data_IF_523581311387
#
_entry.id   IF_523581311387
#
_cell.length_a   1.000
_cell.length_b   1.000
_cell.length_c   1.000
_cell.angle_alpha   90.00
_cell.angle_beta   90.00
_cell.angle_gamma   90.00
#
_symmetry.space_group_name_H-M   'P 1'
#
loop_
_entity.id
_entity.type
_entity.pdbx_description
1 polymer ?
#
# COMPACT_ATOMS: atom_id res chain seq x y z
N UNK A 1 -16.27 4.71 16.43
CA UNK A 1 -16.14 5.49 17.62
C UNK A 1 -14.50 4.33 17.90
N UNK A 2 -13.66 4.96 17.94
CA UNK A 2 -12.93 4.41 18.99
C UNK A 2 -12.48 5.25 20.33
N UNK A 3 -13.21 4.62 21.00
CA UNK A 3 -12.95 5.27 22.60
C UNK A 3 -11.96 5.16 22.95
N UNK A 4 -11.45 6.37 23.93
CA UNK A 4 -10.49 6.58 24.79
C UNK A 4 -9.00 6.11 23.92
N UNK A 5 -8.61 6.97 22.94
CA UNK A 5 -7.22 6.78 22.05
C UNK A 5 -6.32 6.74 22.91
N UNK A 6 -6.26 8.25 23.80
CA UNK A 6 -5.37 8.22 24.76
C UNK A 6 -4.87 9.67 23.95
N UNK A 7 -3.74 9.99 24.31
CA UNK A 7 -2.44 10.99 23.74
C UNK A 7 -2.16 10.62 22.28
N UNK A 8 -2.07 11.60 21.54
CA UNK A 8 -1.28 11.25 20.09
C UNK A 8 0.06 11.35 20.89
N UNK A 9 1.14 10.36 20.33
CA UNK A 9 2.42 10.41 20.08
C UNK A 9 3.45 9.87 18.92
N UNK A 10 2.62 9.97 17.94
CA UNK A 10 3.14 10.27 16.66
C UNK A 10 2.04 10.34 15.57
N UNK A 11 2.57 10.95 14.49
CA UNK A 11 1.67 11.52 13.35
C UNK A 11 2.76 11.93 12.34
N UNK A 12 3.00 11.48 11.08
CA UNK A 12 3.11 11.74 9.79
C UNK A 12 2.24 11.34 8.66
N UNK A 13 2.43 12.20 7.62
CA UNK A 13 1.14 12.06 6.69
C UNK A 13 2.13 12.40 5.41
N UNK A 14 2.54 11.65 4.32
CA UNK A 14 3.07 11.91 3.01
C UNK A 14 2.04 12.60 2.20
N UNK A 15 2.29 13.62 1.33
CA UNK A 15 1.54 14.41 0.55
C UNK A 15 1.26 13.70 -1.10
N UNK A 16 0.72 12.61 -1.00
CA UNK A 16 0.41 12.19 -2.38
C UNK A 16 -1.69 12.32 -3.04
N UNK A 17 -1.40 12.54 -3.94
CA UNK A 17 -2.83 12.21 -4.21
C UNK A 17 -3.53 11.02 -4.69
N UNK A 18 -4.52 10.45 -3.89
CA UNK A 18 -5.76 9.57 -3.46
C UNK A 18 -5.97 9.44 -5.73
N UNK A 19 -6.06 7.82 -6.11
CA UNK A 19 -6.08 7.74 -7.43
C UNK A 19 -7.17 6.79 -7.34
N UNK A 20 -8.24 6.43 -7.98
CA UNK A 20 -9.54 5.90 -8.00
C UNK A 20 -9.11 3.82 -9.01
N UNK A 21 -9.81 3.35 -8.78
CA UNK A 21 -9.60 2.18 -9.50
C UNK A 21 -10.15 2.49 -11.02
N UNK A 22 -9.65 1.97 -12.56
CA UNK A 22 -10.55 2.36 -13.39
C UNK A 22 -11.64 1.15 -13.46
N UNK A 23 -12.40 1.60 -13.46
CA UNK A 23 -13.71 0.35 -14.12
C UNK A 23 -13.97 -0.48 -12.82
N UNK A 24 -14.06 0.26 -11.57
CA UNK A 24 -14.56 -0.37 -10.12
C UNK A 24 -15.34 -0.66 -10.56
N UNK A 25 -14.98 -2.09 -9.40
CA UNK A 25 -15.70 -3.52 -10.01
C UNK A 25 -15.93 -4.31 -10.86
N UNK A 26 -15.10 -3.56 -11.76
CA UNK A 26 -15.01 -4.29 -13.14
C UNK A 26 -13.46 -5.21 -13.37
N UNK A 27 -12.57 -4.19 -13.13
CA UNK A 27 -11.16 -4.89 -12.76
C UNK A 27 -10.52 -4.75 -11.27
N UNK A 28 -9.45 -5.98 -11.14
CA UNK A 28 -9.10 -6.06 -10.13
C UNK A 28 -7.72 -5.27 -10.10
N UNK A 29 -7.34 -4.04 -10.58
CA UNK A 29 -5.95 -3.17 -10.93
C UNK A 29 -5.85 -2.22 -9.37
N UNK A 30 -6.43 -2.54 -8.47
CA UNK A 30 -6.08 -2.23 -7.04
C UNK A 30 -4.34 -2.08 -7.05
N UNK A 31 -3.49 -3.38 -7.17
CA UNK A 31 -1.97 -2.91 -7.09
C UNK A 31 -1.77 -1.76 -8.24
N UNK A 32 -2.02 -2.00 -9.22
CA UNK A 32 -1.88 -0.80 -10.43
C UNK A 32 -1.82 0.29 -9.76
N UNK A 33 -3.01 0.68 -9.34
CA UNK A 33 -2.97 1.75 -8.65
C UNK A 33 -2.62 2.44 -8.16
N UNK A 34 -2.46 1.54 -6.90
CA UNK A 34 -1.49 1.49 -5.85
C UNK A 34 0.19 1.82 -6.56
N UNK A 35 0.65 1.28 -7.24
CA UNK A 35 1.75 1.69 -8.04
C UNK A 35 1.49 3.45 -8.58
N UNK A 36 0.45 3.35 -9.23
CA UNK A 36 0.18 4.66 -10.11
C UNK A 36 0.50 5.82 -8.97
N UNK A 37 -0.34 5.70 -7.90
CA UNK A 37 -0.20 6.88 -6.61
C UNK A 37 1.80 7.03 -6.76
N UNK A 38 2.18 6.16 -6.12
CA UNK A 38 3.71 6.20 -6.40
C UNK A 38 4.37 6.77 -7.15
N UNK A 39 4.20 5.75 -8.56
CA UNK A 39 4.90 6.67 -9.44
C UNK A 39 4.53 7.46 -10.80
N UNK A 40 3.14 7.84 -10.14
CA UNK A 40 2.72 8.75 -11.08
C UNK A 40 1.64 8.66 -11.83
N UNK A 41 0.38 9.33 -12.23
CA UNK A 41 -1.15 8.80 -12.78
C UNK A 41 -0.31 9.02 -14.29
N UNK A 42 0.45 9.44 -15.15
CA UNK A 42 0.45 9.37 -16.04
C UNK A 42 1.30 7.89 -16.60
N UNK A 43 1.83 7.37 -15.64
CA UNK A 43 2.28 5.85 -15.85
C UNK A 43 1.69 4.43 -15.72
N UNK A 44 -0.08 4.58 -16.01
CA UNK A 44 -0.55 3.68 -15.61
C UNK A 44 -0.44 2.39 -16.39
N UNK A 45 -0.77 3.18 -17.42
CA UNK A 45 -0.39 2.33 -18.87
C UNK A 45 1.17 1.65 -18.94
N UNK A 46 1.71 1.88 -18.61
CA UNK A 46 3.05 1.31 -18.62
C UNK A 46 3.54 0.53 -17.69
N UNK A 47 2.72 0.36 -16.23
CA UNK A 47 2.70 -0.26 -15.26
C UNK A 47 1.78 -1.79 -15.63
N UNK A 48 0.42 -0.70 -16.33
CA UNK A 48 -0.15 -2.02 -16.32
C UNK A 48 0.62 -3.16 -17.33
N UNK A 49 1.40 -2.99 -18.24
CA UNK A 49 2.47 -3.88 -19.41
C UNK A 49 3.29 -4.15 -18.64
N UNK A 50 3.98 -3.68 -17.51
CA UNK A 50 4.48 -4.63 -16.70
C UNK A 50 4.15 -5.71 -16.14
N UNK A 51 3.23 -5.00 -15.27
CA UNK A 51 2.01 -6.24 -14.52
C UNK A 51 1.87 -7.52 -15.20
N UNK A 52 1.58 -7.43 -16.69
CA UNK A 52 0.92 -8.04 -17.12
C UNK A 52 2.72 -9.59 -17.76
N UNK A 53 3.50 -8.76 -18.00
CA UNK A 53 4.78 -9.84 -17.40
C UNK A 53 4.76 -10.92 -16.48
N UNK A 54 4.15 -10.03 -15.21
CA UNK A 54 4.15 -11.06 -13.76
C UNK A 54 3.02 -11.43 -13.58
N UNK A 55 2.24 -11.94 -14.46
CA UNK A 55 0.83 -12.96 -14.29
C UNK A 55 -0.34 -11.76 -13.85
N UNK A 56 -0.21 -10.18 -14.04
CA UNK A 56 -1.94 -9.62 -13.95
C UNK A 56 -2.18 -9.78 -14.37
N UNK A 57 -3.85 -10.12 -14.26
CA UNK A 57 -5.01 -10.37 -15.23
C UNK A 57 -5.99 -9.28 -14.22
N UNK A 58 -6.66 -8.50 -15.32
CA UNK A 58 -7.34 -7.15 -14.35
C UNK A 58 -9.08 -8.01 -14.62
N UNK A 59 -9.23 -8.56 -15.09
CA UNK A 59 -10.31 -9.58 -14.92
C UNK A 59 -10.62 -10.81 -14.32
N UNK A 60 -9.30 -11.43 -13.83
CA UNK A 60 -10.06 -13.12 -13.20
C UNK A 60 -9.13 -12.50 -11.68
N UNK A 61 -7.83 -12.29 -11.55
CA UNK A 61 -6.91 -12.44 -10.16
C UNK A 61 -6.65 -11.58 -10.06
N UNK A 62 -6.47 -10.41 -10.62
CA UNK A 62 -5.76 -8.82 -10.47
C UNK A 62 -3.82 -9.11 -10.59
N UNK A 63 -3.36 -8.85 -9.18
CA UNK A 63 -1.78 -9.10 -9.47
C UNK A 63 -1.70 -9.97 -8.03
N UNK A 64 -0.41 -10.59 -8.18
CA UNK A 64 -0.50 -11.39 -7.20
C UNK A 64 0.94 -10.92 -6.14
N UNK A 65 0.54 -10.76 -4.72
CA UNK A 65 1.51 -10.16 -4.47
C UNK A 65 2.94 -9.97 -4.18
N UNK A 66 2.99 -11.42 -4.48
CA UNK A 66 4.53 -11.47 -4.49
C UNK A 66 4.99 -11.13 -5.68
N UNK A 67 4.53 -10.64 -6.83
CA UNK A 67 4.95 -10.03 -7.71
C UNK A 67 5.41 -8.24 -7.79
N UNK A 68 5.04 -7.68 -6.98
CA UNK A 68 4.73 -6.24 -6.40
C UNK A 68 6.44 -6.02 -6.74
N UNK A 69 6.97 -6.77 -5.74
CA UNK A 69 8.96 -6.34 -5.75
C UNK A 69 9.22 -6.50 -7.54
N UNK A 70 9.03 -7.43 -7.86
CA UNK A 70 9.97 -7.39 -9.24
C UNK A 70 8.86 -6.30 -10.41
N UNK A 71 7.66 -6.51 -10.30
CA UNK A 71 7.47 -4.91 -10.67
C UNK A 71 7.65 -3.74 -10.49
N UNK A 72 7.89 -3.47 -9.13
CA UNK A 72 8.59 -2.07 -8.76
C UNK A 72 9.53 -2.04 -9.15
N UNK A 73 10.71 -3.03 -9.66
CA UNK A 73 12.22 -3.33 -9.60
C UNK A 73 12.21 -2.61 -11.25
N UNK A 74 11.86 -3.49 -11.92
CA UNK A 74 11.76 -3.39 -13.51
C UNK A 74 10.97 -1.34 -13.94
N UNK A 75 9.86 -1.01 -13.04
CA UNK A 75 10.01 0.56 -13.08
C UNK A 75 10.66 1.14 -12.58
N UNK A 76 11.72 0.79 -11.65
CA UNK A 76 12.48 1.80 -11.21
C UNK A 76 13.87 2.12 -12.26
N UNK A 77 14.16 0.30 -12.72
CA UNK A 77 14.97 0.09 -13.42
C UNK A 77 14.88 1.84 -14.78
N UNK A 78 13.67 1.14 -15.45
CA UNK A 78 13.25 1.84 -17.05
C UNK A 78 13.22 3.24 -16.76
N UNK A 79 12.93 4.32 -15.92
CA UNK A 79 12.89 5.18 -15.39
C UNK A 79 14.38 5.90 -14.44
N UNK A 80 15.00 4.91 -14.13
CA UNK A 80 16.56 5.84 -13.23
C UNK A 80 16.15 5.52 -12.07
N UNK A 81 14.97 5.31 -11.29
CA UNK A 81 14.81 5.41 -9.96
C UNK A 81 15.91 4.85 -8.50
N UNK A 82 16.74 5.68 -8.49
CA UNK A 82 17.27 5.20 -6.86
C UNK A 82 16.61 4.79 -5.88
N UNK A 83 17.29 3.98 -5.09
CA UNK A 83 17.26 3.11 -4.24
C UNK A 83 16.86 1.17 -4.59
N UNK A 84 16.19 1.03 -3.77
CA UNK A 84 16.15 -0.61 -3.87
C UNK A 84 14.85 -1.11 -3.92
N UNK A 85 13.86 -1.70 -4.58
CA UNK A 85 12.65 -2.59 -3.96
C UNK A 85 12.99 -3.47 -3.32
N UNK A 86 12.20 -3.61 -2.18
CA UNK A 86 11.76 -4.10 -0.62
C UNK A 86 10.75 -4.51 -0.43
N UNK A 87 10.64 -6.00 -0.29
CA UNK A 87 8.83 -6.21 0.44
C UNK A 87 9.67 -7.11 1.37
N UNK A 88 8.37 -7.32 2.86
CA UNK A 88 8.01 -7.98 3.66
C UNK A 88 7.13 -8.67 3.84
N UNK A 89 6.79 -9.90 4.49
CA UNK A 89 5.45 -10.77 4.55
C UNK A 89 5.14 -11.04 5.23
N UNK A 90 4.07 -10.71 6.05
CA UNK A 90 3.25 -11.22 7.58
C UNK A 90 3.85 -10.44 8.69
N UNK A 91 2.13 -9.09 9.03
CA UNK A 91 2.57 -8.34 10.16
C UNK A 91 2.98 -9.29 11.29
N UNK A 92 3.64 -8.48 11.96
CA UNK A 92 4.31 -8.92 12.98
C UNK A 92 5.44 -9.64 13.10
N UNK A 93 5.71 -10.33 12.21
CA UNK A 93 6.42 -11.81 11.38
C UNK A 93 7.70 -11.02 10.68
N UNK A 94 7.41 -10.15 9.59
CA UNK A 94 8.46 -9.56 8.48
C UNK A 94 8.37 -8.23 8.59
N UNK A 95 6.97 -7.84 8.97
CA UNK A 95 7.48 -6.12 9.26
C UNK A 95 6.42 -5.89 10.14
N UNK A 96 6.63 -4.67 10.97
CA UNK A 96 6.03 -4.31 11.88
C UNK A 96 5.56 -2.89 12.16
N UNK A 97 4.72 -2.25 13.03
CA UNK A 97 4.60 -1.00 13.29
C UNK A 97 5.48 0.11 13.61
N UNK A 98 6.70 -0.67 13.91
CA UNK A 98 7.99 -0.02 14.02
C UNK A 98 8.59 0.58 12.88
N UNK A 99 8.68 -0.57 11.51
CA UNK A 99 9.16 -0.50 10.35
C UNK A 99 8.51 0.79 9.41
N UNK A 100 7.15 0.49 9.35
CA UNK A 100 6.16 1.49 8.70
C UNK A 100 6.39 2.89 9.27
N UNK A 101 6.54 2.91 11.11
CA UNK A 101 6.42 4.50 11.42
C UNK A 101 7.88 5.35 10.69
N UNK A 102 9.14 3.88 10.80
CA UNK A 102 10.81 4.22 10.36
C UNK A 102 10.36 4.69 8.48
N UNK A 103 9.74 3.54 7.88
CA UNK A 103 9.59 3.99 6.41
C UNK A 103 9.22 5.29 6.10
N UNK A 104 7.80 5.95 6.85
CA UNK A 104 6.89 6.61 6.31
C UNK A 104 7.37 7.77 6.79
N UNK A 105 8.13 8.32 7.99
CA UNK A 105 9.36 9.16 8.07
C UNK A 105 10.29 9.59 7.32
N UNK A 106 10.56 8.79 6.48
CA UNK A 106 11.80 8.85 5.56
C UNK A 106 10.44 9.71 4.76
N UNK A 107 9.30 9.62 4.18
CA UNK A 107 8.81 10.06 2.71
C UNK A 107 8.47 9.42 1.75
N UNK A 108 8.45 7.44 2.59
CA UNK A 108 8.49 6.35 1.78
C UNK A 108 7.13 6.23 1.25
N UNK A 109 6.31 6.36 0.38
CA UNK A 109 5.16 5.15 0.32
C UNK A 109 5.21 3.74 0.28
N UNK A 110 4.35 3.33 0.90
CA UNK A 110 4.24 1.58 0.84
C UNK A 110 3.09 1.05 0.08
N UNK A 111 3.42 0.42 -0.93
CA UNK A 111 2.12 -0.68 -1.37
C UNK A 111 1.86 -1.75 -0.31
N UNK A 112 0.89 -1.92 0.32
CA UNK A 112 0.57 -2.43 1.02
C UNK A 112 -0.66 -3.45 0.59
N UNK A 113 -0.27 -4.66 0.51
CA UNK A 113 -1.52 -5.80 0.24
C UNK A 113 -1.85 -6.71 1.40
N UNK A 114 -3.15 -6.76 1.61
CA UNK A 114 -3.87 -7.05 2.79
C UNK A 114 -5.04 -8.21 2.08
N UNK A 115 -5.26 -9.02 3.23
CA UNK A 115 -6.20 -10.57 3.20
C UNK A 115 -7.46 -9.74 3.73
N UNK A 116 -7.51 -9.36 4.66
CA UNK A 116 -8.44 -8.87 5.84
C UNK A 116 -8.13 -7.57 6.63
N UNK A 117 -8.69 -6.29 6.50
CA UNK A 117 -8.27 -5.21 7.65
C UNK A 117 -9.09 -5.28 9.14
N UNK A 118 -9.62 -6.38 9.50
CA UNK A 118 -10.14 -6.88 10.95
C UNK A 118 -11.44 -6.60 11.03
N UNK A 119 -12.42 -5.54 10.20
CA UNK A 119 -13.65 -4.51 10.19
C UNK A 119 -13.72 -5.58 9.04
N UNK A 120 -13.95 -6.51 7.71
CA UNK A 120 -14.80 -7.05 6.62
C UNK A 120 -14.67 -5.76 5.41
N UNK A 121 -14.16 -4.12 5.72
CA UNK A 121 -14.50 -3.22 5.20
C UNK A 121 -13.12 -3.45 3.49
N UNK A 122 -12.07 -4.18 4.17
CA UNK A 122 -11.08 -4.35 2.66
C UNK A 122 -11.29 -6.40 2.92
N UNK A 123 -10.96 -6.49 1.98
CA UNK A 123 -10.85 -8.08 1.42
C UNK A 123 -9.72 -8.34 0.31
N UNK A 124 -8.75 -8.78 0.55
CA UNK A 124 -8.23 -9.78 -0.73
C UNK A 124 -7.65 -8.32 -1.62
N UNK A 125 -7.26 -6.81 -0.87
CA UNK A 125 -7.09 -5.93 -1.55
C UNK A 125 -5.27 -4.85 -1.54
N UNK A 126 -5.34 -4.03 -1.89
CA UNK A 126 -4.21 -3.23 -2.03
C UNK A 126 -4.48 -1.88 -1.81
N UNK A 127 -3.57 -1.31 -1.34
CA UNK A 127 -3.94 0.06 -0.51
C UNK A 127 -2.16 0.92 -1.01
N UNK A 128 -2.65 2.09 -0.89
CA UNK A 128 -0.84 2.41 -0.75
C UNK A 128 -0.96 3.22 0.96
N UNK A 129 0.10 3.21 1.58
CA UNK A 129 0.44 3.52 2.93
C UNK A 129 1.12 4.54 2.93
N UNK A 130 0.46 5.79 2.93
CA UNK A 130 1.17 7.20 3.33
C UNK A 130 1.04 7.63 4.31
N UNK A 131 0.87 7.15 5.42
CA UNK A 131 1.43 7.64 6.74
C UNK A 131 0.99 6.88 7.95
N UNK A 132 1.36 7.42 9.35
CA UNK A 132 0.87 6.53 10.39
C UNK A 132 0.38 7.24 11.52
N UNK A 133 -0.56 7.00 12.26
CA UNK A 133 -0.55 7.59 13.80
C UNK A 133 -1.02 6.94 14.56
N UNK A 134 -0.38 7.27 15.48
CA UNK A 134 -0.29 6.75 17.27
C UNK A 134 -0.82 7.18 17.85
N UNK A 135 -1.61 6.54 19.06
CA UNK A 135 -2.10 7.22 20.23
C UNK A 135 -1.37 6.25 21.25
N UNK A 136 -1.68 6.22 22.34
CA UNK A 136 -1.26 5.58 23.63
C UNK A 136 -1.47 4.17 23.30
N UNK A 137 -3.06 4.28 23.14
CA UNK A 137 -4.19 2.94 23.06
C UNK A 137 -4.28 2.67 21.52
N UNK A 138 -4.33 3.12 20.83
CA UNK A 138 -4.86 2.55 18.99
C UNK A 138 -3.31 3.50 17.78
N UNK A 139 -3.25 2.21 17.37
CA UNK A 139 -2.32 2.51 16.07
C UNK A 139 -2.84 2.49 14.65
N UNK A 140 -2.82 3.64 13.73
CA UNK A 140 -3.75 3.61 12.28
C UNK A 140 -2.78 4.17 11.60
N UNK A 141 -3.16 3.06 10.29
CA UNK A 141 -2.36 3.01 8.85
C UNK A 141 -3.24 4.49 8.01
N UNK A 142 -2.18 5.31 7.67
CA UNK A 142 -3.17 6.20 6.79
C UNK A 142 -2.45 5.88 5.48
N UNK A 143 -3.82 5.78 4.87
CA UNK A 143 -3.61 4.79 3.44
C UNK A 143 -4.53 5.60 2.29
N UNK A 144 -4.32 5.48 0.96
CA UNK A 144 -5.03 6.04 -0.55
C UNK A 144 -5.81 4.30 -0.77
N UNK A 145 -6.28 4.14 -0.49
CA UNK A 145 -7.46 2.52 -0.75
C UNK A 145 -7.74 2.49 -2.16
N UNK A 146 -7.64 3.61 -2.93
CA UNK A 146 -8.10 3.16 -4.05
C UNK A 146 -9.29 2.95 -4.75
N UNK A 147 -10.37 3.24 -3.90
CA UNK A 147 -11.27 3.58 -3.54
C UNK A 147 -12.23 4.80 -3.60
N UNK A 148 -11.48 5.89 -2.86
CA UNK A 148 -11.67 6.76 -2.41
C UNK A 148 -10.48 7.77 -2.60
N UNK A 149 -10.34 8.95 -2.93
CA UNK A 149 -9.72 10.24 -3.13
C UNK A 149 -8.92 10.47 -1.98
N UNK A 150 -9.61 10.39 -1.26
CA UNK A 150 -9.19 10.89 0.33
C UNK A 150 -8.84 9.53 1.24
N UNK A 151 -7.84 10.56 2.09
CA UNK A 151 -7.48 9.40 3.42
C UNK A 151 -7.94 8.63 3.86
N UNK A 152 -7.67 7.24 4.15
CA UNK A 152 -8.65 5.77 4.55
C UNK A 152 -8.44 5.59 6.09
N UNK A 153 -8.41 5.26 7.17
CA UNK A 153 -7.69 4.25 8.55
C UNK A 153 -8.02 2.75 8.23
N UNK A 154 -6.36 2.42 8.71
CA UNK A 154 -6.82 0.38 8.88
C UNK A 154 -5.74 0.68 10.22
N UNK A 155 -6.60 0.31 11.01
CA UNK A 155 -6.42 0.02 12.53
C UNK A 155 -5.34 -1.55 12.33
N UNK A 156 -4.02 -1.04 12.56
CA UNK A 156 -3.03 -2.06 12.53
C UNK A 156 -3.37 -3.04 13.38
N UNK A 157 -3.47 -2.87 14.82
CA UNK A 157 -3.93 -4.00 15.69
C UNK A 157 -4.78 -5.50 14.72
N UNK A 158 -5.60 -4.44 14.78
CA UNK A 158 -6.63 -5.78 13.74
C UNK A 158 -6.62 -6.13 12.44
N UNK A 159 -5.51 -6.03 11.50
CA UNK A 159 -4.98 -6.06 10.36
C UNK A 159 -4.62 -7.90 10.75
N UNK A 160 -5.14 -8.23 9.52
CA UNK A 160 -4.46 -10.00 9.52
C UNK A 160 -3.16 -9.92 9.17
N UNK A 161 -2.44 -10.77 10.03
CA UNK A 161 -0.74 -11.40 9.36
C UNK A 161 -0.88 -11.40 8.04
N UNK A 162 -1.62 -11.96 7.29
CA UNK A 162 -1.58 -12.20 5.94
C UNK A 162 -1.67 -11.30 5.27
N UNK A 163 0.07 -10.82 5.12
CA UNK A 163 -0.26 -9.05 4.49
C UNK A 163 0.92 -8.94 4.01
N UNK A 164 1.34 -8.47 3.39
CA UNK A 164 2.80 -8.11 2.46
C UNK A 164 2.90 -6.67 2.42
N UNK A 165 4.42 -5.53 2.79
CA UNK A 165 4.38 -4.42 2.01
C UNK A 165 5.89 -4.55 1.44
N UNK A 166 5.74 -3.73 0.48
CA UNK A 166 6.91 -3.01 -0.65
C UNK A 166 7.06 -1.72 -0.68
N UNK A 167 8.13 -1.82 -0.84
CA UNK A 167 8.46 -0.20 -0.77
C UNK A 167 10.23 0.23 -1.39
N UNK A 168 10.11 1.42 -1.48
CA UNK A 168 11.52 1.73 -2.43
C UNK A 168 12.50 2.12 -1.48
N UNK A 169 13.18 1.85 -0.74
CA UNK A 169 14.64 1.87 0.51
C UNK A 169 15.24 2.99 -0.49
N UNK A 170 15.36 4.02 -0.21
CA UNK A 170 16.60 4.68 -0.56
C UNK A 170 17.66 5.17 0.61
#
# INVERSE_FOLDING_TARGET
EYPERGKQTFLKLIPLKGLLQKNYGKRLDCTLTSLTCIFGEQHYSDIEKIAEKYGYNGDKWGTNPLAVKAIMRELMRRWDIPGKAKSAYGKGVGWTWHAVKDIVSRNIPIVLNLWKDGRGYYKDHSVTIIGAEEYEKAKFLLVLDNWHETVSLIDYDKLCIISSINYIDK
#
